data_IF_394717696235
#
_entry.id   IF_394717696235
#
_cell.length_a   1.000
_cell.length_b   1.000
_cell.length_c   1.000
_cell.angle_alpha   90.00
_cell.angle_beta   90.00
_cell.angle_gamma   90.00
#
_symmetry.space_group_name_H-M   'P 1'
#
loop_
_entity.id
_entity.type
_entity.pdbx_description
1 polymer ?
#
# COMPACT_ATOMS: atom_id res chain seq x y z
N UNK A 1 15.87 0.94 -3.51
CA UNK A 1 16.34 0.31 -4.26
C UNK A 1 15.95 -0.95 -4.87
N UNK A 2 14.62 -1.22 -4.44
CA UNK A 2 13.63 -2.28 -4.93
C UNK A 2 13.32 -1.54 -6.79
N UNK A 3 12.75 -0.08 -6.40
CA UNK A 3 12.37 0.59 -7.51
C UNK A 3 12.84 0.21 -9.26
N UNK A 4 14.15 1.10 -9.11
CA UNK A 4 15.17 1.30 -10.07
C UNK A 4 16.10 -0.46 -10.34
N UNK A 5 15.77 -0.97 -9.14
CA UNK A 5 16.77 -2.36 -9.20
C UNK A 5 15.76 -3.32 -10.48
N UNK A 6 15.18 -4.73 -8.93
CA UNK A 6 13.95 -5.79 -9.23
C UNK A 6 13.36 -5.22 -10.21
N UNK A 7 12.16 -4.25 -10.13
CA UNK A 7 11.04 -3.64 -10.61
C UNK A 7 11.54 -3.68 -12.22
N UNK A 8 12.33 -2.74 -12.35
CA UNK A 8 12.82 -2.32 -13.65
C UNK A 8 14.42 -3.77 -14.42
N UNK A 9 14.69 -5.16 -13.62
CA UNK A 9 15.49 -5.57 -14.04
C UNK A 9 16.86 -5.26 -14.20
N UNK A 10 17.46 -4.53 -13.34
CA UNK A 10 18.57 -3.24 -13.85
C UNK A 10 19.41 -4.13 -12.53
N UNK A 11 20.49 -4.51 -12.96
CA UNK A 11 21.47 -5.65 -11.75
C UNK A 11 22.80 -4.48 -11.19
N UNK A 12 22.65 -3.50 -12.22
CA UNK A 12 24.10 -2.77 -11.74
C UNK A 12 24.05 -1.35 -10.49
N UNK A 13 24.37 -1.92 -9.24
CA UNK A 13 24.22 -0.92 -8.26
C UNK A 13 24.82 0.44 -8.00
N UNK A 14 25.69 0.84 -9.20
CA UNK A 14 26.17 2.72 -9.78
C UNK A 14 24.65 2.90 -10.35
N UNK A 15 24.44 2.12 -11.27
CA UNK A 15 23.13 2.83 -12.02
C UNK A 15 21.80 2.67 -10.81
N UNK A 16 21.34 2.22 -10.36
CA UNK A 16 20.50 2.11 -9.34
C UNK A 16 20.68 3.25 -8.51
N UNK A 17 21.81 3.71 -7.48
CA UNK A 17 22.47 4.73 -6.86
C UNK A 17 22.55 6.10 -7.67
N UNK A 18 22.81 6.02 -8.97
CA UNK A 18 22.61 7.25 -9.87
C UNK A 18 21.33 7.28 -10.14
N UNK A 19 20.16 6.79 -10.10
CA UNK A 19 18.93 6.63 -10.56
C UNK A 19 18.24 7.02 -9.36
N UNK A 20 18.56 6.76 -8.16
CA UNK A 20 17.91 7.43 -6.93
C UNK A 20 18.84 8.94 -6.53
N UNK A 21 19.64 8.53 -7.01
CA UNK A 21 20.44 10.68 -6.34
C UNK A 21 19.91 11.76 -7.89
N UNK A 22 19.04 10.72 -8.83
CA UNK A 22 18.54 11.85 -10.02
C UNK A 22 17.28 12.14 -9.77
N UNK A 23 16.23 11.07 -8.73
CA UNK A 23 14.77 11.22 -8.44
C UNK A 23 15.07 11.91 -7.23
N UNK A 24 15.86 12.28 -6.64
CA UNK A 24 15.89 13.02 -5.07
C UNK A 24 16.11 14.40 -5.85
N UNK A 25 17.23 14.77 -6.80
CA UNK A 25 17.63 15.98 -7.07
C UNK A 25 16.55 16.59 -8.44
N UNK A 26 15.98 15.75 -8.92
CA UNK A 26 14.49 16.37 -9.58
C UNK A 26 13.08 16.03 -8.69
N UNK A 27 13.04 15.68 -7.23
CA UNK A 27 11.84 16.02 -6.40
C UNK A 27 10.90 14.93 -7.14
N UNK A 28 11.64 13.50 -7.59
CA UNK A 28 10.32 12.45 -8.44
C UNK A 28 10.34 11.23 -6.77
N UNK A 29 9.02 11.10 -6.79
CA UNK A 29 9.17 9.84 -6.21
C UNK A 29 9.85 8.69 -7.04
N UNK A 30 10.89 8.22 -6.44
CA UNK A 30 11.32 6.68 -7.01
C UNK A 30 10.49 5.65 -7.67
N UNK A 31 9.56 4.96 -6.34
CA UNK A 31 9.16 4.21 -6.29
C UNK A 31 7.77 4.08 -7.78
N UNK A 32 7.38 5.44 -7.87
CA UNK A 32 6.25 5.71 -8.70
C UNK A 32 6.72 6.06 -10.07
N UNK A 33 7.90 6.65 -10.29
CA UNK A 33 8.86 6.80 -11.52
C UNK A 33 9.17 5.48 -11.88
N UNK A 34 9.66 4.69 -11.02
CA UNK A 34 9.73 2.93 -11.48
C UNK A 34 8.65 2.30 -11.72
N UNK A 35 7.77 2.15 -10.89
CA UNK A 35 5.95 1.73 -11.49
C UNK A 35 5.78 2.39 -12.52
N UNK A 36 5.52 3.75 -12.90
CA UNK A 36 5.36 4.01 -14.35
C UNK A 36 6.37 3.38 -15.68
N UNK A 37 7.46 3.61 -15.09
CA UNK A 37 8.75 2.74 -16.23
C UNK A 37 8.14 1.25 -16.37
N UNK A 38 8.11 0.36 -15.31
CA UNK A 38 7.67 -0.79 -15.38
C UNK A 38 6.28 -1.39 -16.16
N UNK A 39 5.60 -0.53 -16.01
CA UNK A 39 4.27 -0.67 -17.06
C UNK A 39 4.64 -0.58 -18.58
N UNK A 40 5.66 1.23 -18.88
CA UNK A 40 5.97 1.58 -20.30
C UNK A 40 6.84 0.30 -20.68
N UNK A 41 7.93 -0.70 -19.96
CA UNK A 41 8.91 -1.63 -20.80
C UNK A 41 7.94 -2.75 -20.82
N UNK A 42 7.33 -2.65 -19.98
CA UNK A 42 5.79 -4.47 -20.32
C UNK A 42 4.87 -3.81 -21.75
N UNK A 43 4.42 -2.46 -21.61
CA UNK A 43 3.90 -2.35 -22.76
C UNK A 43 4.47 -2.48 -23.88
N UNK A 44 5.66 -1.91 -23.83
CA UNK A 44 6.54 -1.78 -25.00
C UNK A 44 6.49 -3.70 -25.65
N UNK A 45 7.14 -4.61 -24.45
CA UNK A 45 7.63 -5.89 -24.54
C UNK A 45 6.13 -6.36 -24.93
N UNK A 46 5.25 -6.06 -24.88
CA UNK A 46 3.46 -6.47 -25.04
C UNK A 46 3.31 -6.38 -26.49
N UNK A 47 4.29 -4.99 -27.46
CA UNK A 47 3.62 -4.89 -28.72
C UNK A 47 2.79 -3.79 -28.80
N UNK A 48 2.50 -3.36 -27.62
CA UNK A 48 1.40 -2.15 -27.67
C UNK A 48 1.93 -0.93 -27.27
N UNK A 49 3.55 -0.46 -27.31
CA UNK A 49 3.95 0.85 -27.19
C UNK A 49 4.99 0.24 -28.34
N UNK A 50 5.41 1.26 -29.89
CA UNK A 50 6.76 0.63 -30.63
C UNK A 50 7.94 1.88 -30.37
N UNK A 51 8.65 1.65 -31.08
CA UNK A 51 9.68 2.82 -31.32
C UNK A 51 9.41 4.05 -31.58
N UNK A 52 8.51 4.20 -32.40
CA UNK A 52 8.19 5.72 -32.92
C UNK A 52 7.72 6.06 -31.50
N UNK A 53 6.50 5.09 -30.72
CA UNK A 53 5.50 5.76 -29.72
C UNK A 53 6.96 6.44 -28.04
N UNK A 54 7.76 5.88 -28.48
CA UNK A 54 8.83 6.20 -27.73
C UNK A 54 10.15 6.98 -28.05
N UNK A 55 9.80 7.44 -28.65
CA UNK A 55 10.26 8.54 -29.89
C UNK A 55 11.85 8.15 -29.77
N UNK A 56 12.00 6.49 -30.20
CA UNK A 56 13.40 6.00 -30.96
C UNK A 56 13.49 5.18 -29.93
N UNK A 57 13.34 5.13 -28.50
CA UNK A 57 13.96 4.22 -27.75
C UNK A 57 13.30 3.09 -27.67
N UNK A 58 14.19 2.16 -27.33
CA UNK A 58 14.41 0.56 -27.23
C UNK A 58 14.05 0.40 -25.65
N UNK A 59 12.73 0.03 -25.28
CA UNK A 59 12.68 0.05 -23.82
C UNK A 59 13.05 -1.75 -23.41
N UNK A 60 13.89 -2.24 -23.00
CA UNK A 60 14.62 -3.52 -23.01
C UNK A 60 14.85 -3.78 -21.78
N UNK A 61 14.28 -4.32 -20.73
CA UNK A 61 14.63 -4.51 -19.46
C UNK A 61 15.81 -4.83 -19.12
N UNK A 62 16.41 -3.95 -17.75
CA UNK A 62 17.84 -4.03 -17.54
C UNK A 62 18.42 -2.96 -18.43
N UNK A 63 17.72 -2.08 -18.87
CA UNK A 63 18.43 -0.95 -19.50
C UNK A 63 18.25 0.23 -18.95
N UNK A 64 19.73 0.29 -18.03
CA UNK A 64 19.78 1.84 -17.14
C UNK A 64 19.33 2.79 -17.69
N UNK A 65 20.37 3.45 -19.03
CA UNK A 65 20.28 4.21 -19.45
C UNK A 65 19.48 4.76 -20.31
N UNK A 66 18.38 3.83 -20.94
CA UNK A 66 17.33 4.48 -21.05
C UNK A 66 16.43 4.77 -19.86
N UNK A 67 16.30 3.58 -18.63
CA UNK A 67 15.45 4.32 -17.58
C UNK A 67 15.84 5.23 -17.09
N UNK A 68 17.25 5.79 -16.93
CA UNK A 68 17.59 7.13 -16.06
C UNK A 68 16.86 8.52 -17.27
N UNK A 69 17.08 7.91 -18.38
CA UNK A 69 16.70 9.11 -19.70
C UNK A 69 15.26 9.37 -19.47
N UNK A 70 14.29 8.15 -18.95
CA UNK A 70 12.82 8.59 -18.95
C UNK A 70 12.44 9.25 -17.51
N UNK A 71 13.79 8.76 -17.20
CA UNK A 71 13.21 9.64 -15.37
C UNK A 71 12.97 11.13 -15.66
N UNK A 72 14.53 11.79 -16.73
CA UNK A 72 14.68 12.75 -17.03
C UNK A 72 13.27 13.39 -18.14
N UNK A 73 13.09 12.42 -18.48
CA UNK A 73 11.65 12.82 -19.70
C UNK A 73 10.63 13.02 -18.59
N UNK A 74 10.61 12.48 -17.58
CA UNK A 74 9.07 12.36 -16.86
C UNK A 74 9.14 13.68 -16.16
N UNK A 75 10.69 14.16 -15.23
CA UNK A 75 10.43 15.48 -14.82
C UNK A 75 10.08 16.37 -15.92
N UNK A 76 10.83 16.48 -17.13
CA UNK A 76 10.78 17.83 -17.72
C UNK A 76 9.39 17.78 -19.04
N UNK A 77 8.59 16.41 -18.52
CA UNK A 77 7.57 16.30 -19.42
C UNK A 77 7.41 16.46 -21.13
N UNK A 78 8.78 15.55 -21.27
CA UNK A 78 9.47 15.70 -22.57
C UNK A 78 8.95 14.25 -23.19
N UNK A 79 8.79 14.19 -24.78
CA UNK A 79 8.57 12.94 -25.39
C UNK A 79 7.21 11.85 -24.64
N UNK A 80 7.95 10.55 -24.26
CA UNK A 80 7.06 9.30 -23.67
C UNK A 80 7.00 10.20 -22.34
N UNK A 81 7.92 10.46 -21.71
CA UNK A 81 8.20 11.12 -20.54
C UNK A 81 7.03 11.53 -20.03
N UNK A 82 5.83 12.83 -21.01
CA UNK A 82 4.80 13.49 -20.80
C UNK A 82 3.71 12.68 -20.17
N UNK A 83 3.47 11.60 -21.20
CA UNK A 83 2.33 11.15 -20.34
C UNK A 83 2.60 10.29 -19.55
N UNK A 84 3.97 9.77 -18.79
CA UNK A 84 4.61 9.08 -17.87
C UNK A 84 4.28 9.72 -16.91
N UNK A 85 4.78 10.95 -16.70
CA UNK A 85 4.41 11.98 -15.67
C UNK A 85 3.56 12.13 -15.15
N UNK A 86 2.08 11.72 -15.91
CA UNK A 86 0.52 11.51 -15.28
C UNK A 86 0.45 9.85 -14.45
N UNK A 87 1.24 8.82 -14.02
CA UNK A 87 1.32 8.73 -13.31
C UNK A 87 0.30 6.97 -14.39
N UNK A 88 0.35 5.70 -13.78
CA UNK A 88 0.23 4.19 -14.54
C UNK A 88 -1.16 4.69 -14.78
N UNK A 89 -2.25 4.92 -13.71
CA UNK A 89 -3.45 4.69 -13.70
C UNK A 89 -4.04 5.82 -15.14
N UNK A 90 -3.75 7.18 -15.27
CA UNK A 90 -3.87 7.82 -16.01
C UNK A 90 -3.09 7.37 -17.61
N UNK A 91 -1.96 6.65 -17.88
CA UNK A 91 -0.76 6.59 -18.60
C UNK A 91 -1.71 5.32 -19.67
N UNK A 92 -2.03 4.59 -18.54
CA UNK A 92 -2.39 3.11 -19.14
C UNK A 92 -3.71 3.20 -19.69
N UNK A 93 -5.09 3.81 -19.05
CA UNK A 93 -6.21 4.42 -19.73
C UNK A 93 -6.05 5.36 -21.30
N UNK A 94 -5.12 6.23 -20.92
CA UNK A 94 -4.74 7.23 -22.08
C UNK A 94 -4.55 6.16 -23.79
N UNK A 95 -3.53 5.29 -23.20
CA UNK A 95 -2.77 4.79 -24.16
C UNK A 95 -4.04 3.13 -24.39
N UNK A 96 -4.74 2.81 -23.48
CA UNK A 96 -5.50 1.56 -23.68
C UNK A 96 -4.86 0.28 -24.15
N UNK A 97 -5.81 0.05 -25.11
CA UNK A 97 -5.28 -1.30 -25.29
C UNK A 97 -5.51 -2.04 -24.51
N UNK A 98 -5.96 -2.35 -23.46
CA UNK A 98 -6.73 -3.08 -22.32
C UNK A 98 -4.76 -3.21 -21.24
N UNK A 99 -4.06 -2.22 -21.06
CA UNK A 99 -2.86 -2.09 -20.94
C UNK A 99 -2.96 -1.33 -19.10
N UNK A 100 -4.47 -1.32 -18.86
CA UNK A 100 -5.03 -0.97 -17.35
C UNK A 100 -4.93 -2.74 -17.06
N UNK A 101 -4.86 -3.85 -17.62
CA UNK A 101 -4.88 -4.74 -16.92
C UNK A 101 -3.47 -5.34 -16.33
N UNK A 102 -2.50 -4.68 -16.16
CA UNK A 102 -1.10 -4.17 -16.28
C UNK A 102 0.02 -3.62 -15.09
N UNK A 103 -1.45 -2.23 -15.17
CA UNK A 103 -1.18 -1.22 -14.60
C UNK A 103 -1.24 -1.27 -13.22
N UNK A 104 0.26 -1.22 -12.65
CA UNK A 104 0.13 -1.67 -10.73
C UNK A 104 -0.01 0.08 -10.18
N UNK A 105 -1.47 0.07 -9.96
CA UNK A 105 -1.84 1.19 -8.97
C UNK A 105 -3.02 0.51 -7.76
N UNK A 106 -2.88 1.35 -7.14
CA UNK A 106 -4.22 1.22 -5.73
C UNK A 106 -4.85 2.60 -5.77
N UNK A 107 -6.13 2.96 -5.36
CA UNK A 107 -6.71 4.26 -5.83
C UNK A 107 -6.14 5.53 -6.78
N UNK A 108 -5.44 5.21 -7.68
CA UNK A 108 -4.19 5.47 -8.92
C UNK A 108 -2.96 6.27 -8.10
N UNK A 109 -2.53 6.05 -6.82
CA UNK A 109 -1.29 5.48 -6.44
C UNK A 109 -0.44 4.61 -7.30
N UNK A 110 1.07 4.52 -7.73
CA UNK A 110 1.32 4.05 -8.21
C UNK A 110 2.04 2.92 -7.29
N UNK A 111 2.38 1.83 -7.49
CA UNK A 111 2.41 0.49 -7.20
C UNK A 111 3.88 -0.07 -7.25
N UNK A 112 4.84 -1.03 -7.11
CA UNK A 112 5.62 -1.45 -7.15
C UNK A 112 5.74 -2.89 -6.45
N UNK A 113 4.58 -3.14 -5.61
CA UNK A 113 5.03 -4.43 -4.61
C UNK A 113 4.33 -5.80 -4.81
N UNK A 114 5.43 -6.48 -5.49
CA UNK A 114 5.70 -7.52 -5.80
C UNK A 114 4.97 -8.33 -5.33
N UNK A 115 5.39 -8.57 -3.70
CA UNK A 115 5.50 -9.47 -2.56
C UNK A 115 3.59 -9.31 -2.34
N UNK A 116 2.85 -8.51 -2.78
CA UNK A 116 1.29 -8.68 -2.55
C UNK A 116 0.80 -9.93 -2.99
N UNK A 117 1.40 -10.66 -3.85
CA UNK A 117 0.85 -12.05 -4.87
C UNK A 117 0.96 -13.22 -3.40
N UNK A 118 2.39 -13.21 -2.72
CA UNK A 118 2.42 -14.07 -1.32
C UNK A 118 1.81 -13.30 -0.22
N UNK A 119 1.87 -12.59 0.28
CA UNK A 119 2.21 -11.79 1.35
C UNK A 119 0.74 -11.15 1.94
N UNK A 120 -0.45 -11.94 2.42
CA UNK A 120 -1.68 -11.98 2.30
C UNK A 120 -2.38 -10.11 3.08
N UNK A 121 -1.88 -10.45 3.74
CA UNK A 121 -1.93 -9.24 5.04
C UNK A 121 -1.13 -8.11 4.49
N UNK A 122 0.00 -8.06 3.84
CA UNK A 122 1.29 -6.78 3.23
C UNK A 122 -0.04 -6.58 2.18
N UNK A 123 -0.58 -7.38 1.21
CA UNK A 123 -1.60 -6.86 0.27
C UNK A 123 -2.67 -6.20 0.73
N UNK A 124 -3.48 -6.72 1.62
CA UNK A 124 -4.83 -6.18 2.65
C UNK A 124 -4.30 -4.62 2.86
N UNK A 125 -3.26 -4.56 3.49
CA UNK A 125 -3.10 -3.16 4.46
C UNK A 125 -2.59 -2.57 3.30
N UNK A 126 -1.98 -2.76 2.38
CA UNK A 126 -1.70 -1.92 0.90
C UNK A 126 -2.98 -1.19 0.08
N UNK A 127 -3.93 -2.60 -0.26
CA UNK A 127 -5.07 -2.10 -0.81
C UNK A 127 -6.02 -1.19 -0.36
N UNK A 128 -6.28 -1.47 1.20
CA UNK A 128 -7.28 -0.61 2.16
C UNK A 128 -6.36 0.59 2.63
N UNK A 129 -5.47 0.83 2.33
CA UNK A 129 -4.85 2.26 2.56
C UNK A 129 -5.45 3.56 2.39
N UNK A 130 -6.13 4.76 3.25
CA UNK A 130 -6.73 5.64 3.03
C UNK A 130 -5.98 6.44 1.79
N UNK A 131 -4.38 6.49 1.84
CA UNK A 131 -3.55 7.41 0.92
C UNK A 131 -3.47 6.72 -0.64
N UNK A 132 -3.91 5.79 -0.86
CA UNK A 132 -3.71 4.51 -2.12
C UNK A 132 -2.46 3.50 -1.78
N UNK A 133 -2.03 3.48 -2.72
CA UNK A 133 -0.87 2.09 -2.62
C UNK A 133 0.04 2.71 -2.18
N UNK A 134 0.54 1.90 -1.26
CA UNK A 134 1.68 2.06 -0.23
C UNK A 134 1.49 1.47 1.10
N UNK A 135 2.53 0.39 1.45
CA UNK A 135 3.39 -0.36 2.52
C UNK A 135 3.12 0.98 4.10
N UNK A 136 3.34 1.65 3.77
CA UNK A 136 3.65 2.66 4.74
C UNK A 136 2.04 3.36 5.71
N UNK A 137 0.91 2.80 5.26
CA UNK A 137 -0.11 2.51 5.88
C UNK A 137 -0.82 1.64 6.69
N UNK A 138 -0.77 0.48 7.36
CA UNK A 138 -1.58 -0.05 7.99
C UNK A 138 -0.67 -1.54 7.49
N UNK A 139 0.38 -1.39 6.26
CA UNK A 139 0.70 -3.15 5.86
C UNK A 139 1.53 -3.77 6.40
N UNK A 140 1.19 -5.55 7.68
CA UNK A 140 2.18 -5.44 8.81
C UNK A 140 3.49 -6.37 8.07
N UNK A 141 4.83 -6.22 8.73
CA UNK A 141 6.07 -6.91 8.52
C UNK A 141 5.67 -8.10 8.95
N UNK A 142 5.05 -8.98 8.82
CA UNK A 142 4.64 -10.60 9.36
C UNK A 142 5.71 -11.53 9.38
N UNK A 143 6.60 -11.26 8.38
CA UNK A 143 8.05 -11.98 8.51
C UNK A 143 8.52 -11.86 9.34
N UNK A 144 8.80 -10.49 10.19
CA UNK A 144 9.79 -9.78 10.59
C UNK A 144 9.12 -9.92 12.02
N UNK A 145 7.63 -9.89 12.46
CA UNK A 145 7.07 -10.30 13.85
C UNK A 145 6.80 -11.35 13.84
N UNK A 146 6.59 -12.55 12.95
CA UNK A 146 6.41 -14.15 13.03
C UNK A 146 7.70 -14.49 14.31
N UNK A 147 8.39 -14.39 14.03
CA UNK A 147 9.65 -15.01 15.05
C UNK A 147 9.48 -14.33 16.55
N UNK A 148 9.18 -13.74 16.96
CA UNK A 148 8.40 -13.10 17.93
C UNK A 148 7.53 -13.52 18.67
N UNK A 149 6.74 -13.34 17.91
CA UNK A 149 5.15 -13.86 17.68
C UNK A 149 4.72 -14.75 18.89
N UNK A 150 4.33 -15.20 20.18
CA UNK A 150 3.89 -16.30 20.88
C UNK A 150 1.83 -16.65 20.94
N UNK A 151 1.30 -17.16 20.94
CA UNK A 151 -0.08 -17.18 21.18
C UNK A 151 -0.64 -16.47 22.48
N UNK A 152 0.27 -16.68 23.13
CA UNK A 152 -0.24 -15.19 23.96
C UNK A 152 0.20 -13.57 23.50
N UNK A 153 1.22 -13.35 23.19
CA UNK A 153 1.13 -12.19 22.49
C UNK A 153 0.38 -11.72 21.35
N UNK A 154 0.30 -12.84 20.63
CA UNK A 154 -0.93 -12.75 19.04
C UNK A 154 -2.22 -12.32 19.56
N UNK A 155 -2.82 -13.42 20.83
CA UNK A 155 -4.19 -12.76 21.41
C UNK A 155 -3.97 -11.31 22.11
N UNK A 156 -2.82 -11.07 22.63
CA UNK A 156 -3.01 -10.05 23.34
C UNK A 156 -2.86 -8.71 22.13
N UNK A 157 -2.59 -8.72 21.10
CA UNK A 157 -2.54 -7.90 20.03
C UNK A 157 -3.40 -7.96 19.19
N UNK A 158 -3.80 -9.03 18.26
CA UNK A 158 -4.82 -8.98 17.50
C UNK A 158 -6.51 -9.92 17.68
N UNK A 159 -6.38 -10.11 18.93
CA UNK A 159 -7.43 -10.96 19.23
C UNK A 159 -7.68 -12.63 18.81
N UNK A 160 -6.43 -12.89 18.35
CA UNK A 160 -6.68 -14.74 17.89
C UNK A 160 -4.79 -15.29 18.24
N UNK A 161 -4.75 -16.12 18.46
CA UNK A 161 -3.79 -17.38 18.63
C UNK A 161 -3.12 -17.20 17.97
N UNK A 162 -3.43 -17.60 16.87
CA UNK A 162 -2.57 -17.41 15.40
C UNK A 162 -2.43 -16.74 14.41
N UNK A 163 -1.96 -16.25 13.71
CA UNK A 163 -2.21 -15.67 11.88
C UNK A 163 -1.76 -16.24 11.03
N UNK A 164 -1.22 -17.42 11.10
CA UNK A 164 -0.88 -18.38 10.33
C UNK A 164 0.32 -18.53 9.45
N UNK A 165 0.85 -18.32 8.53
CA UNK A 165 1.94 -18.13 7.59
C UNK A 165 1.72 -17.03 6.80
N UNK A 166 2.87 -16.29 5.97
CA UNK A 166 1.88 -14.98 5.08
C UNK A 166 1.14 -15.34 3.88
N UNK A 167 1.09 -16.24 3.30
CA UNK A 167 0.57 -16.57 2.29
C UNK A 167 -1.30 -17.03 2.93
N UNK A 168 -1.73 -17.87 4.01
CA UNK A 168 -3.16 -17.71 4.27
C UNK A 168 -3.70 -16.68 4.53
N UNK A 169 -4.81 -16.47 4.16
CA UNK A 169 -5.69 -15.48 4.72
C UNK A 169 -6.47 -15.73 6.04
N UNK A 170 -6.63 -16.21 6.61
CA UNK A 170 -7.15 -16.28 7.71
C UNK A 170 -6.54 -15.41 9.11
N UNK A 171 -7.32 -14.55 10.00
CA UNK A 171 -6.72 -13.90 10.64
C UNK A 171 -6.11 -12.75 10.35
N UNK A 172 -5.64 -12.68 8.81
CA UNK A 172 -4.97 -11.23 8.07
C UNK A 172 -5.21 -9.93 8.37
N UNK A 173 -7.09 -10.11 8.56
CA UNK A 173 -8.13 -8.71 8.84
C UNK A 173 -7.58 -7.95 10.16
N UNK A 174 -7.30 -9.39 11.00
CA UNK A 174 -7.09 -8.24 12.25
C UNK A 174 -6.16 -8.02 12.62
N UNK A 175 -4.71 -8.38 11.71
CA UNK A 175 -3.32 -7.38 12.14
C UNK A 175 -3.24 -6.51 11.15
N UNK A 176 -4.15 -6.50 10.31
CA UNK A 176 -4.16 -5.09 9.40
C UNK A 176 -4.90 -4.39 10.38
N UNK A 177 -5.74 -4.43 10.60
CA UNK A 177 -7.00 -3.35 11.54
C UNK A 177 -6.30 -3.19 12.70
N UNK A 178 -5.06 -3.91 13.79
CA UNK A 178 -4.89 -3.47 14.73
C UNK A 178 -3.09 -2.36 14.23
N UNK A 179 -2.84 -2.48 12.60
CA UNK A 179 -1.43 -2.22 12.31
C UNK A 179 -2.06 -0.72 11.93
N UNK A 180 -3.01 -0.69 11.25
CA UNK A 180 -3.57 0.86 11.28
C UNK A 180 -3.92 1.75 12.31
N UNK A 181 -4.64 1.15 13.83
CA UNK A 181 -4.21 1.93 14.62
C UNK A 181 -3.06 2.57 15.70
N UNK A 182 -2.05 1.74 15.34
CA UNK A 182 -0.23 1.68 15.80
C UNK A 182 -0.14 2.92 14.72
N UNK A 183 -0.18 2.31 13.28
CA UNK A 183 0.54 3.68 12.45
C UNK A 183 -0.20 4.90 12.56
N UNK A 184 -1.28 4.88 12.83
CA UNK A 184 -2.33 6.24 12.94
C UNK A 184 -1.44 7.08 14.29
N UNK A 185 -1.11 6.48 15.14
CA UNK A 185 -1.02 6.75 16.48
C UNK A 185 0.61 7.32 16.16
N UNK A 186 1.51 6.38 15.73
CA UNK A 186 2.85 7.37 15.48
C UNK A 186 3.28 8.21 14.42
N UNK A 187 2.43 7.94 13.46
CA UNK A 187 2.77 9.21 12.58
C UNK A 187 2.21 10.45 13.31
N UNK A 188 0.76 10.82 13.95
CA UNK A 188 0.61 11.84 15.02
C UNK A 188 1.86 12.06 16.11
N UNK A 189 2.04 11.15 16.53
CA UNK A 189 3.32 11.20 17.64
C UNK A 189 4.76 11.66 16.90
N UNK A 190 4.87 11.73 15.65
CA UNK A 190 5.78 11.97 14.76
C UNK A 190 7.28 11.12 14.76
N UNK A 191 6.82 9.88 15.08
CA UNK A 191 7.60 9.05 15.79
C UNK A 191 8.29 8.55 14.26
N UNK A 192 9.45 7.91 14.39
CA UNK A 192 9.56 6.93 12.84
C UNK A 192 9.35 6.14 12.58
N UNK A 193 8.65 5.35 11.94
CA UNK A 193 7.93 3.85 11.97
C UNK A 193 9.12 3.23 12.56
N UNK A 194 10.34 3.15 11.24
CA UNK A 194 11.02 1.90 11.70
C UNK A 194 11.66 1.99 13.26
N UNK A 195 11.46 2.82 14.10
CA UNK A 195 11.76 2.89 15.62
C UNK A 195 10.47 2.24 16.71
N UNK A 196 9.08 1.53 15.70
CA UNK A 196 8.22 1.10 16.24
C UNK A 196 7.82 -0.28 16.22
N UNK A 197 7.13 -1.07 16.76
CA UNK A 197 6.22 -2.19 16.66
C UNK A 197 6.50 -2.83 15.21
N UNK A 198 6.38 -2.10 14.06
CA UNK A 198 6.32 -2.78 12.76
C UNK A 198 8.02 -3.02 12.35
N UNK A 199 8.93 -2.43 13.14
CA UNK A 199 10.17 -3.36 12.44
C UNK A 199 10.14 -4.65 13.06
N UNK A 200 10.46 -4.60 15.05
CA UNK A 200 10.67 -5.60 15.72
C UNK A 200 9.38 -5.37 17.01
N UNK A 201 8.90 -6.07 17.52
CA UNK A 201 8.01 -6.38 18.48
C UNK A 201 8.44 -5.77 19.87
N UNK A 202 9.59 -5.63 20.41
CA UNK A 202 10.26 -5.29 21.17
C UNK A 202 10.82 -3.57 21.35
N UNK A 203 10.51 -3.02 20.30
CA UNK A 203 10.82 -1.79 20.00
C UNK A 203 9.14 -0.98 20.26
N UNK A 204 9.16 0.55 19.60
CA UNK A 204 8.04 1.64 20.93
C UNK A 204 6.66 1.39 20.35
N UNK A 205 5.88 0.55 20.77
CA UNK A 205 4.75 -0.10 20.91
C UNK A 205 3.28 1.05 21.12
N UNK A 206 1.95 0.78 21.29
CA UNK A 206 1.09 1.81 21.63
C UNK A 206 1.24 2.06 23.28
N UNK A 207 1.67 0.94 23.81
CA UNK A 207 2.01 1.75 25.83
C UNK A 207 2.91 2.13 25.76
N UNK A 208 4.01 2.05 25.09
CA UNK A 208 5.32 3.14 25.17
C UNK A 208 4.72 4.68 24.77
N UNK A 209 3.69 4.50 23.42
CA UNK A 209 3.56 6.00 23.05
C UNK A 209 2.39 6.56 24.00
N UNK A 210 1.51 6.04 24.73
CA UNK A 210 0.51 6.51 25.36
C UNK A 210 1.46 7.08 26.93
N UNK A 211 2.58 6.11 27.53
CA UNK A 211 3.42 7.19 28.73
C UNK A 211 3.99 7.97 28.14
N UNK A 212 4.59 7.93 26.53
CA UNK A 212 5.18 9.34 25.97
C UNK A 212 4.64 10.23 25.74
N UNK A 213 3.47 9.96 25.89
CA UNK A 213 2.38 11.17 25.20
C UNK A 213 1.85 11.65 26.34
N UNK A 214 1.39 10.88 27.55
CA UNK A 214 1.03 11.63 28.96
C UNK A 214 2.12 12.02 29.83
N UNK A 215 3.80 11.98 29.25
CA UNK A 215 4.41 12.64 30.57
C UNK A 215 5.30 14.29 29.54
N UNK A 216 4.88 14.12 28.11
CA UNK A 216 5.04 15.08 27.30
C UNK A 216 4.12 16.03 27.44
N UNK A 217 3.06 15.76 27.70
CA UNK A 217 1.85 16.74 28.00
C UNK A 217 1.10 17.01 29.13
N UNK A 218 1.23 16.10 30.27
CA UNK A 218 0.81 16.19 31.46
C UNK A 218 -0.92 15.10 31.20
N UNK A 219 -1.80 15.17 29.95
CA UNK A 219 -2.46 14.54 29.89
C UNK A 219 -2.49 12.79 29.98
N UNK A 220 -3.41 12.67 31.02
CA UNK A 220 -3.25 10.61 31.46
C UNK A 220 -4.21 10.28 30.18
N UNK A 221 -3.66 9.34 29.59
CA UNK A 221 -3.30 8.45 28.35
C UNK A 221 -3.56 7.18 28.97
N UNK A 222 -4.15 6.41 28.26
CA UNK A 222 -4.25 4.70 28.26
C UNK A 222 -3.88 4.59 27.05
N UNK A 223 -3.56 3.44 26.76
CA UNK A 223 -3.02 2.49 25.39
C UNK A 223 -4.32 2.35 24.72
N UNK A 224 -5.50 1.60 25.23
CA UNK A 224 -6.88 1.90 25.11
C UNK A 224 -7.01 3.04 24.35
N UNK A 225 -7.26 3.79 24.98
CA UNK A 225 -7.97 5.24 24.74
C UNK A 225 -7.13 6.31 23.12
N UNK A 226 -5.26 5.57 23.18
CA UNK A 226 -4.94 5.98 22.02
C UNK A 226 -5.14 5.11 21.15
N UNK A 227 -5.09 3.94 21.18
CA UNK A 227 -5.32 3.02 20.22
C UNK A 227 -6.88 3.28 19.43
N UNK A 228 -7.81 4.05 20.23
CA UNK A 228 -9.50 4.21 19.96
C UNK A 228 -8.72 5.85 19.06
N UNK A 229 -7.98 6.43 19.62
CA UNK A 229 -8.13 7.73 18.55
C UNK A 229 -7.27 7.00 17.39
N UNK A 230 -6.13 6.58 17.25
CA UNK A 230 -5.73 5.63 15.93
C UNK A 230 -7.17 5.34 15.01
N UNK A 231 -7.73 4.83 15.48
CA UNK A 231 -8.72 4.37 14.64
C UNK A 231 -10.03 5.29 14.45
N UNK A 232 -10.27 6.15 15.25
CA UNK A 232 -10.84 7.51 14.72
C UNK A 232 -10.20 8.11 13.77
N UNK A 233 -8.70 8.25 13.40
CA UNK A 233 -7.77 9.22 12.83
C UNK A 233 -8.25 8.73 11.68
N UNK A 234 -8.01 6.84 11.26
CA UNK A 234 -8.42 6.39 10.15
C UNK A 234 -9.61 6.01 9.39
N UNK A 235 -10.51 6.06 10.78
CA UNK A 235 -12.38 6.57 9.97
C UNK A 235 -11.92 8.17 9.64
N UNK A 236 -11.52 9.07 9.78
CA UNK A 236 -11.83 10.13 9.50
C UNK A 236 -11.79 10.44 8.02
N UNK A 237 -9.95 9.54 7.71
CA UNK A 237 -9.39 10.03 6.49
C UNK A 237 -10.12 9.00 5.82
N UNK A 238 -11.12 7.65 6.27
CA UNK A 238 -11.76 7.10 5.10
C UNK A 238 -13.19 7.66 4.58
N UNK A 239 -13.64 8.50 5.59
CA UNK A 239 -14.56 9.56 5.56
C UNK A 239 -14.57 10.83 4.20
N UNK A 240 -13.22 11.27 4.42
CA UNK A 240 -12.97 12.15 3.90
C UNK A 240 -12.68 11.71 2.06
N UNK A 241 -12.23 10.41 2.12
CA UNK A 241 -12.33 9.50 0.57
C UNK A 241 -13.68 9.19 0.12
N UNK A 242 -14.36 8.93 1.54
CA UNK A 242 -15.94 8.49 0.31
C UNK A 242 -16.72 9.44 -0.04
N UNK A 243 -16.30 10.92 0.58
CA UNK A 243 -16.97 11.88 0.19
C UNK A 243 -16.42 12.70 -1.12
N UNK A 244 -15.65 12.51 -1.06
CA UNK A 244 -14.57 13.35 -2.29
C UNK A 244 -13.90 12.50 -3.35
N UNK A 245 -13.28 11.56 -2.92
CA UNK A 245 -13.31 10.18 -4.21
C UNK A 245 -14.19 9.07 -4.84
N UNK A 246 -15.21 9.49 -3.55
CA UNK A 246 -15.87 8.27 -4.36
C UNK A 246 -15.66 7.17 -4.24
N UNK A 247 -14.99 6.56 -3.22
CA UNK A 247 -14.49 5.77 -3.30
C UNK A 247 -15.28 4.43 -2.64
N UNK A 248 -15.05 3.45 -2.85
CA UNK A 248 -16.42 2.09 -2.62
C UNK A 248 -15.32 1.11 -2.26
N UNK A 249 -16.16 -0.22 -1.90
CA UNK A 249 -15.30 -1.56 -1.76
C UNK A 249 -14.56 -2.19 -3.58
N UNK A 250 -15.10 -1.61 -4.40
CA UNK A 250 -14.36 -2.01 -5.92
C UNK A 250 -13.40 -1.33 -6.15
N UNK A 251 -12.72 -0.17 -4.76
CA UNK A 251 -11.46 0.65 -4.84
C UNK A 251 -10.58 -0.10 -3.84
N UNK A 252 -10.89 -1.18 -3.18
CA UNK A 252 -10.15 -1.97 -1.87
C UNK A 252 -10.10 -3.42 -2.42
N UNK A 253 -9.30 -3.14 -3.88
CA UNK A 253 -9.52 -4.44 -4.69
C UNK A 253 -7.60 -4.62 -5.24
N UNK A 254 -6.99 -5.28 -5.04
CA UNK A 254 -5.57 -5.54 -5.60
C UNK A 254 -5.33 -5.37 -7.08
N UNK A 255 -4.72 -5.16 -7.69
CA UNK A 255 -3.98 -4.96 -8.99
C UNK A 255 -4.81 -6.17 -9.61
N UNK A 256 -5.11 -6.24 -11.04
CA UNK A 256 -5.92 -7.63 -11.68
C UNK A 256 -4.55 -8.53 -11.91
N UNK A 257 -3.53 -7.78 -12.52
CA UNK A 257 -1.76 -8.75 -12.90
C UNK A 257 -2.03 -9.32 -11.56
N UNK A 258 -2.04 -8.98 -9.77
CA UNK A 258 -1.80 -9.79 -9.18
C UNK A 258 -3.01 -10.89 -8.70
N UNK A 259 -3.89 -10.80 -9.24
CA UNK A 259 -4.91 -11.76 -8.75
C UNK A 259 -5.05 -13.53 -10.33
N UNK A 260 -4.25 -12.74 -11.75
CA UNK A 260 -4.37 -13.44 -12.71
C UNK A 260 -3.19 -14.26 -13.24
N UNK A 261 -2.13 -13.33 -12.27
CA UNK A 261 -0.41 -13.40 -13.25
C UNK A 261 0.03 -14.49 -11.43
N UNK A 262 0.07 -15.61 -11.80
CA UNK A 262 1.48 -16.19 -10.84
C UNK A 262 2.54 -16.03 -10.81
N UNK A 263 2.79 -15.65 -9.26
CA UNK A 263 4.62 -15.96 -9.39
C UNK A 263 5.40 -16.65 -10.38
N UNK A 264 6.53 -16.40 -10.66
CA UNK A 264 6.72 -17.81 -11.68
C UNK A 264 7.73 -18.51 -11.11
N UNK A 265 8.50 -18.17 -10.02
CA UNK A 265 9.72 -19.31 -9.42
C UNK A 265 9.77 -18.72 -7.68
N UNK A 266 10.55 -19.24 -7.61
CA UNK A 266 10.81 -19.28 -6.01
C UNK A 266 10.05 -19.85 -5.09
N UNK A 267 10.62 -19.76 -3.66
CA UNK A 267 9.27 -20.17 -2.61
C UNK A 267 7.91 -19.88 -2.71
N UNK A 268 7.74 -18.91 -3.24
CA UNK A 268 6.19 -18.45 -3.53
C UNK A 268 5.35 -18.68 -5.16
N UNK A 269 6.45 -19.71 -5.74
CA UNK A 269 6.05 -19.81 -6.87
C UNK A 269 4.26 -19.97 -6.94
N UNK A 270 3.82 -20.05 -7.50
CA UNK A 270 1.82 -20.09 -8.05
C UNK A 270 1.15 -19.20 -7.40
N UNK A 271 1.57 -18.40 -6.44
CA UNK A 271 0.88 -17.86 -5.28
C UNK A 271 0.12 -16.68 -6.36
N UNK A 272 -1.13 -16.66 -5.80
CA UNK A 272 -1.95 -14.74 -6.64
C UNK A 272 -2.87 -14.83 -5.57
N UNK A 273 -3.66 -13.92 -5.89
CA UNK A 273 -4.44 -12.89 -4.54
C UNK A 273 -5.77 -13.99 -5.16
N UNK A 274 -6.54 -14.67 -4.57
CA UNK A 274 -7.94 -15.21 -4.94
C UNK A 274 -9.00 -14.42 -4.55
N UNK A 275 -10.01 -14.13 -5.61
CA UNK A 275 -10.83 -13.56 -5.43
C UNK A 275 -11.78 -13.86 -4.22
N UNK A 276 -12.34 -14.97 -4.29
CA UNK A 276 -12.90 -15.42 -3.09
C UNK A 276 -12.46 -15.28 -1.91
N UNK A 277 -11.13 -15.80 -1.33
CA UNK A 277 -10.74 -15.30 -0.41
C UNK A 277 -10.63 -13.89 -0.41
N UNK A 278 -9.89 -13.38 -0.65
CA UNK A 278 -9.92 -11.90 -0.76
C UNK A 278 -11.19 -11.20 -0.24
N UNK A 279 -12.56 -11.50 -0.82
CA UNK A 279 -13.45 -10.78 -0.64
C UNK A 279 -14.48 -11.61 0.62
N UNK A 280 -13.86 -12.66 1.32
CA UNK A 280 -13.81 -12.95 2.51
C UNK A 280 -12.76 -12.01 3.56
N UNK A 281 -11.90 -11.69 3.28
CA UNK A 281 -10.76 -11.41 3.96
C UNK A 281 -11.35 -9.78 4.40
N UNK A 282 -11.66 -9.16 3.36
CA UNK A 282 -12.38 -8.24 3.35
C UNK A 282 -13.59 -7.64 3.87
N UNK A 283 -14.37 -8.49 4.06
CA UNK A 283 -15.50 -8.50 4.92
C UNK A 283 -15.45 -8.48 5.89
N UNK A 284 -13.88 -9.79 6.65
CA UNK A 284 -14.03 -9.74 7.74
C UNK A 284 -13.13 -8.11 8.07
N UNK A 285 -12.70 -7.69 7.50
CA UNK A 285 -11.68 -6.22 7.85
C UNK A 285 -12.92 -5.24 7.87
N UNK A 286 -13.85 -5.32 6.45
CA UNK A 286 -15.07 -4.17 7.14
C UNK A 286 -15.97 -4.40 8.28
N UNK A 287 -16.12 -5.45 8.82
CA UNK A 287 -16.95 -5.94 10.16
C UNK A 287 -16.22 -5.28 11.16
N UNK A 288 -14.29 -5.57 11.24
CA UNK A 288 -13.90 -5.21 12.25
C UNK A 288 -13.51 -3.51 11.93
N UNK A 289 -13.84 -2.97 11.44
CA UNK A 289 -13.41 -1.35 11.17
C UNK A 289 -15.49 -1.03 11.24
N UNK A 290 -16.59 -1.70 11.44
CA UNK A 290 -17.48 -1.10 11.47
C UNK A 290 -18.30 -0.58 10.47
N UNK A 291 -17.42 -0.93 9.26
CA UNK A 291 -18.50 -0.50 7.94
C UNK A 291 -19.11 -1.73 7.56
N UNK A 292 -20.09 -1.43 6.69
CA UNK A 292 -20.92 -2.57 5.87
C UNK A 292 -20.05 -2.90 4.59
N UNK A 293 -20.49 -4.72 4.78
CA UNK A 293 -19.41 -4.91 3.83
C UNK A 293 -19.78 -5.12 2.81
N UNK A 294 -21.07 -4.93 2.41
CA UNK A 294 -21.30 -4.94 0.87
C UNK A 294 -21.16 -3.62 -0.25
N UNK A 295 -20.71 -2.85 0.86
CA UNK A 295 -20.44 -1.26 -0.13
C UNK A 295 -19.01 -0.73 0.51
N UNK A 296 -18.50 -1.17 1.66
CA UNK A 296 -16.91 -1.11 2.13
C UNK A 296 -17.10 0.50 2.71
N UNK A 297 -18.68 1.01 2.89
CA UNK A 297 -19.09 2.18 3.58
C UNK A 297 -18.99 1.96 5.02
N UNK A 298 -18.52 3.31 5.87
CA UNK A 298 -18.79 3.42 7.16
C UNK A 298 -20.28 3.11 7.77
N UNK A 299 -20.41 2.47 8.67
CA UNK A 299 -21.90 2.62 9.20
C UNK A 299 -21.88 3.55 10.38
N UNK A 300 -23.25 4.24 10.28
CA UNK A 300 -23.82 5.19 11.39
C UNK A 300 -23.58 4.66 12.60
N UNK A 301 -23.93 3.30 12.81
CA UNK A 301 -23.36 2.66 14.23
C UNK A 301 -21.78 2.83 14.39
N UNK A 302 -20.58 2.55 13.74
CA UNK A 302 -20.07 2.54 14.07
C UNK A 302 -18.84 3.76 14.09
N UNK A 303 -19.44 5.14 13.14
CA UNK A 303 -18.85 6.50 13.02
C UNK A 303 -19.50 6.70 14.70
N UNK A 304 -20.83 7.07 14.74
CA UNK A 304 -20.73 6.90 16.67
C UNK A 304 -20.52 6.36 17.52
N UNK A 305 -19.91 5.13 17.06
CA UNK A 305 -19.26 4.37 18.27
C UNK A 305 -17.70 4.47 18.24
N UNK A 306 -17.25 5.81 17.45
CA UNK A 306 -15.95 6.59 17.47
C UNK A 306 -16.05 7.94 17.75
N UNK A 307 -17.50 8.27 18.01
CA UNK A 307 -17.63 9.63 18.10
C UNK A 307 -17.30 10.67 17.18
N UNK A 308 -17.57 10.33 16.00
CA UNK A 308 -17.55 11.00 14.44
C UNK A 308 -18.90 11.26 14.27
N UNK A 309 -19.26 11.81 15.25
CA UNK A 309 -21.06 12.01 14.91
C UNK A 309 -21.58 13.03 13.44
N UNK A 310 -20.58 13.97 13.42
CA UNK A 310 -20.04 15.14 12.09
C UNK A 310 -19.93 14.16 11.00
N UNK A 311 -18.63 13.23 11.03
CA UNK A 311 -18.87 12.39 9.44
C UNK A 311 -19.95 11.62 9.04
N UNK A 312 -20.67 10.66 10.40
CA UNK A 312 -22.10 10.26 10.09
C UNK A 312 -23.04 11.44 9.12
N UNK A 313 -23.30 12.49 10.05
CA UNK A 313 -24.30 13.18 9.38
C UNK A 313 -23.70 13.59 7.79
N UNK A 314 -22.77 13.73 7.40
CA UNK A 314 -22.15 14.06 6.35
C UNK A 314 -22.28 12.77 4.99
N UNK A 315 -21.71 11.78 5.55
CA UNK A 315 -22.05 10.56 4.62
C UNK A 315 -23.45 10.40 4.12
N UNK A 316 -24.33 11.28 4.65
CA UNK A 316 -25.90 11.04 4.97
C UNK A 316 -26.63 11.85 4.00
N UNK A 317 -26.08 12.94 3.52
CA UNK A 317 -26.34 14.35 2.67
C UNK A 317 -25.83 13.60 1.38
#
# INVERSE_FOLDING_TARGET
MRGLGTNLDIDSPEAILKGQILCNQLGLDVDFAAATLGWAFESYQRGLLSTSDTGGLKLTWGDAEVALKLIEQICYRQALGALLAEGVKRASGTVGGGSEQWALHIKGADLNEGRMRASKAWALGITVANRGGGHLEGAPQIPQMLPQLTPEKSLALFGVADIGDITAYDNKARVVFWQEKVKMIIDCMGICYLLSQWEDLDLIGPEECARLFSTATGIDMSTGELLRIGQRIHNIEKAFNTLHASFSRKDDFPPIKYMTEPIRSGPYATQVLSENEWNRMLDEYYILEGWDPATGQQTEAGLLALGLGDAAKKLKQ
#
